data_IF_987460685763
#
_entry.id   IF_987460685763
#
_cell.length_a   1.000
_cell.length_b   1.000
_cell.length_c   1.000
_cell.angle_alpha   90.00
_cell.angle_beta   90.00
_cell.angle_gamma   90.00
#
_symmetry.space_group_name_H-M   'P 1'
#
loop_
_entity.id
_entity.type
_entity.pdbx_description
1 polymer ?
#
# COMPACT_ATOMS: atom_id res chain seq x y z
N UNK A 1 -6.91 33.25 -23.61
CA UNK A 1 -6.39 31.83 -22.80
C UNK A 1 -6.51 32.01 -21.51
N UNK A 2 -7.13 31.53 -20.81
CA UNK A 2 -7.21 31.65 -19.74
C UNK A 2 -6.75 30.56 -18.75
N UNK A 3 -5.77 31.21 -17.49
CA UNK A 3 -4.65 30.10 -17.30
C UNK A 3 -5.46 28.85 -16.88
N UNK A 4 -5.08 27.41 -16.70
CA UNK A 4 -5.65 26.61 -16.24
C UNK A 4 -5.07 26.74 -14.88
N UNK A 5 -6.43 26.82 -14.27
CA UNK A 5 -6.34 26.70 -12.78
C UNK A 5 -5.60 25.55 -12.62
N UNK A 6 -4.99 25.41 -11.48
CA UNK A 6 -4.12 24.54 -10.36
C UNK A 6 -5.37 23.71 -9.98
N UNK A 7 -5.74 22.63 -10.52
CA UNK A 7 -6.63 21.72 -9.78
C UNK A 7 -5.95 20.94 -8.33
N UNK A 8 -6.70 21.74 -7.45
CA UNK A 8 -6.45 21.57 -6.14
C UNK A 8 -6.01 19.91 -6.05
N UNK A 9 -4.77 19.91 -5.33
CA UNK A 9 -4.47 18.11 -5.42
C UNK A 9 -5.47 16.81 -4.87
N UNK A 10 -5.39 16.29 -5.73
CA UNK A 10 -6.41 15.13 -4.94
C UNK A 10 -6.38 14.19 -4.04
N UNK A 11 -7.31 13.77 -3.72
CA UNK A 11 -7.74 12.87 -2.20
C UNK A 11 -6.56 12.24 -1.98
N UNK A 12 -5.41 11.86 -1.08
CA UNK A 12 -4.71 11.17 -0.24
C UNK A 12 -5.12 10.02 0.50
N UNK A 13 -4.66 8.39 -0.57
CA UNK A 13 -5.63 7.62 -0.59
C UNK A 13 -4.65 6.69 0.16
N UNK A 14 -4.89 5.89 1.41
CA UNK A 14 -4.21 4.52 2.03
C UNK A 14 -4.45 3.54 1.80
N UNK A 15 -4.22 2.75 0.97
CA UNK A 15 -4.34 1.53 0.21
C UNK A 15 -3.25 0.30 0.93
N UNK A 16 -4.36 -0.20 2.02
CA UNK A 16 -3.77 -1.42 2.57
C UNK A 16 -3.95 -2.69 2.44
N UNK A 17 -2.93 -3.68 1.73
CA UNK A 17 -2.84 -4.74 1.90
C UNK A 17 -2.03 -5.74 2.64
N UNK A 18 -3.09 -6.44 3.28
CA UNK A 18 -2.86 -7.31 4.63
C UNK A 18 -2.78 -8.83 4.02
N UNK A 19 -1.41 -8.43 3.64
CA UNK A 19 -1.16 -9.76 2.77
C UNK A 19 0.79 -9.52 2.24
N UNK A 20 1.44 -10.43 1.58
CA UNK A 20 2.32 -10.39 0.59
C UNK A 20 2.49 -9.29 -0.41
N UNK A 21 3.26 -8.79 -0.61
CA UNK A 21 3.41 -7.89 -1.68
C UNK A 21 4.83 -7.26 -1.96
N UNK A 22 4.87 -7.54 -3.31
CA UNK A 22 4.49 -7.95 -4.55
C UNK A 22 4.57 -9.69 -4.69
N UNK A 23 3.03 -10.33 -5.11
CA UNK A 23 3.30 -11.08 -5.26
C UNK A 23 2.23 -11.52 -6.77
N UNK A 24 2.54 -12.80 -7.24
CA UNK A 24 1.66 -12.83 -8.46
C UNK A 24 0.03 -13.62 -8.36
N UNK A 25 -0.13 -13.17 -7.18
CA UNK A 25 -1.63 -13.60 -7.07
C UNK A 25 -3.05 -12.60 -7.28
N UNK A 26 -3.96 -12.80 -7.31
CA UNK A 26 -5.41 -11.92 -7.73
C UNK A 26 -5.20 -11.04 -6.87
N UNK A 27 -5.41 -10.94 -5.86
CA UNK A 27 -5.61 -9.79 -4.76
C UNK A 27 -4.54 -8.70 -4.82
N UNK A 28 -3.41 -9.25 -5.28
CA UNK A 28 -2.15 -8.15 -5.13
C UNK A 28 -1.95 -7.88 -6.51
N UNK A 29 -2.45 -8.16 -6.85
CA UNK A 29 -2.81 -7.44 -9.09
C UNK A 29 -3.63 -7.00 -9.33
N UNK A 30 -4.93 -6.90 -8.40
CA UNK A 30 -6.25 -6.28 -8.08
C UNK A 30 -5.63 -4.92 -7.27
N UNK A 31 -5.09 -5.44 -6.80
CA UNK A 31 -4.59 -4.68 -5.22
C UNK A 31 -3.58 -3.21 -5.90
N UNK A 32 -2.23 -3.97 -7.07
CA UNK A 32 -1.96 -2.81 -7.61
C UNK A 32 -2.53 -2.03 -9.11
N UNK A 33 -3.74 -2.62 -9.28
CA UNK A 33 -4.50 -2.33 -10.12
C UNK A 33 -5.45 -1.07 -9.70
N UNK A 34 -6.11 -1.12 -8.59
CA UNK A 34 -6.60 0.05 -7.62
C UNK A 34 -6.10 0.78 -7.60
N UNK A 35 -4.62 0.68 -7.26
CA UNK A 35 -3.99 2.18 -6.71
C UNK A 35 -3.64 2.85 -8.17
N UNK A 36 -3.21 2.28 -9.39
CA UNK A 36 -2.89 2.90 -10.27
C UNK A 36 -4.62 3.89 -10.81
N UNK A 37 -5.30 3.09 -11.11
CA UNK A 37 -6.84 3.67 -11.30
C UNK A 37 -6.96 5.00 -10.42
N UNK A 38 -6.54 4.86 -8.80
CA UNK A 38 -6.41 6.15 -8.54
C UNK A 38 -6.04 6.95 -8.55
N UNK A 39 -4.60 6.97 -9.00
CA UNK A 39 -3.35 7.88 -9.57
C UNK A 39 -4.23 8.48 -10.34
N UNK A 40 -4.28 7.61 -11.95
CA UNK A 40 -5.14 8.09 -12.97
C UNK A 40 -6.63 8.85 -13.23
N UNK A 41 -7.61 8.62 -11.88
CA UNK A 41 -8.78 9.50 -11.19
C UNK A 41 -7.87 10.59 -10.55
N UNK A 42 -6.54 10.90 -10.50
CA UNK A 42 -5.98 12.18 -9.73
C UNK A 42 -6.12 12.25 -8.25
N UNK A 43 -6.02 11.00 -7.86
CA UNK A 43 -5.94 10.69 -6.54
C UNK A 43 -4.07 10.79 -6.24
N UNK A 44 -3.64 10.61 -5.02
CA UNK A 44 -2.05 10.38 -4.56
C UNK A 44 -2.41 9.32 -3.45
N UNK A 45 -2.62 7.82 -4.14
CA UNK A 45 -2.53 6.33 -3.29
C UNK A 45 -1.24 6.26 -3.01
N UNK A 46 -1.04 5.76 -1.45
CA UNK A 46 -0.13 5.16 -1.46
C UNK A 46 -0.35 3.78 -0.82
N UNK A 47 0.96 2.76 -0.97
CA UNK A 47 0.43 0.92 -0.62
C UNK A 47 0.82 0.43 0.63
N UNK A 48 0.33 0.41 1.37
CA UNK A 48 0.67 -0.48 2.49
C UNK A 48 0.52 -2.19 2.45
N UNK A 49 1.50 -2.67 3.10
CA UNK A 49 1.55 -3.90 3.01
C UNK A 49 2.61 -4.70 3.81
N UNK A 50 2.83 -6.00 3.92
CA UNK A 50 3.65 -6.99 4.78
C UNK A 50 4.86 -6.39 4.16
N UNK A 51 5.76 -6.72 5.29
CA UNK A 51 7.31 -6.42 4.70
C UNK A 51 7.83 -7.97 3.97
N UNK A 52 7.38 -8.52 2.92
CA UNK A 52 7.70 -9.63 2.55
C UNK A 52 6.73 -9.62 0.92
N UNK A 53 7.43 -10.12 0.07
CA UNK A 53 6.94 -10.36 -1.77
C UNK A 53 7.72 -11.00 -2.62
N UNK A 54 6.98 -11.17 -3.69
CA UNK A 54 8.08 -11.58 -4.43
C UNK A 54 7.55 -11.06 -5.98
N UNK A 55 8.45 -10.78 -6.44
CA UNK A 55 8.86 -10.08 -7.95
C UNK A 55 8.95 -8.76 -7.96
N UNK A 56 8.65 -7.70 -8.99
CA UNK A 56 8.96 -6.54 -8.55
C UNK A 56 7.49 -5.92 -8.56
N UNK A 57 7.59 -4.40 -7.36
CA UNK A 57 6.94 -3.27 -6.98
C UNK A 57 6.44 -2.31 -8.29
N UNK A 58 5.17 -1.81 -8.30
CA UNK A 58 4.86 -0.98 -9.43
C UNK A 58 5.49 0.04 -9.16
N UNK A 59 6.68 0.75 -9.84
CA UNK A 59 7.47 2.02 -9.64
C UNK A 59 7.03 3.43 -9.52
N UNK A 60 5.76 3.28 -10.43
CA UNK A 60 5.04 4.53 -10.07
C UNK A 60 4.21 4.82 -9.23
N UNK A 61 4.13 3.99 -8.14
CA UNK A 61 3.41 4.17 -6.97
C UNK A 61 4.17 4.00 -5.46
N UNK A 62 4.04 5.04 -4.64
CA UNK A 62 4.72 5.40 -3.22
C UNK A 62 4.39 3.38 -2.55
N UNK A 63 5.20 2.85 -2.04
CA UNK A 63 5.06 1.83 -1.20
C UNK A 63 6.02 1.83 0.17
N UNK A 64 5.15 1.49 1.10
CA UNK A 64 5.50 1.58 2.39
C UNK A 64 5.03 0.20 3.82
N UNK A 65 6.22 -0.86 2.89
CA UNK A 65 6.54 -2.04 3.43
C UNK A 65 6.49 -1.75 5.39
N UNK A 66 5.17 -3.12 5.93
CA UNK A 66 5.99 -3.17 7.30
C UNK A 66 7.24 -3.84 7.39
N UNK A 67 7.75 -3.96 8.86
CA UNK A 67 9.18 -4.44 9.13
C UNK A 67 9.00 -5.89 8.61
N UNK A 68 9.87 -6.45 7.74
CA UNK A 68 10.04 -7.89 7.30
C UNK A 68 9.71 -9.23 8.26
N UNK A 69 10.77 -8.42 9.45
CA UNK A 69 11.30 -8.91 10.80
C UNK A 69 9.17 -9.60 11.14
N UNK A 70 8.52 -8.75 11.00
CA UNK A 70 7.19 -8.98 11.58
C UNK A 70 6.45 -10.04 10.33
N UNK A 71 6.57 -9.90 9.46
CA UNK A 71 5.80 -10.38 7.91
C UNK A 71 5.30 -11.90 8.56
N UNK A 72 4.40 -12.13 7.78
CA UNK A 72 4.37 -13.75 7.67
C UNK A 72 5.65 -14.29 6.94
N UNK A 73 5.70 -15.73 7.22
CA UNK A 73 6.63 -16.20 6.59
C UNK A 73 6.19 -17.01 5.57
N UNK A 74 5.32 -17.76 5.09
CA UNK A 74 4.22 -18.35 4.05
C UNK A 74 3.58 -17.46 2.96
N UNK A 75 3.56 -17.21 2.19
CA UNK A 75 3.08 -16.41 1.17
C UNK A 75 1.86 -17.17 0.52
N UNK A 76 1.15 -18.36 0.99
CA UNK A 76 -0.26 -18.57 0.39
C UNK A 76 -1.67 -17.84 1.44
N UNK A 77 -2.53 -17.71 0.34
CA UNK A 77 -3.58 -17.63 1.32
C UNK A 77 -4.22 -18.81 2.47
N UNK A 78 -5.02 -18.45 3.61
CA UNK A 78 -5.52 -19.23 4.29
C UNK A 78 -5.06 -18.80 5.69
N UNK A 79 -5.63 -19.30 7.06
CA UNK A 79 -5.12 -19.10 8.18
C UNK A 79 -3.85 -19.40 8.61
N UNK A 80 -2.89 -18.05 9.43
CA UNK A 80 -1.99 -18.34 9.54
C UNK A 80 -1.35 -17.48 10.78
N UNK A 81 -0.73 -18.27 12.20
CA UNK A 81 -1.00 -17.71 13.51
C UNK A 81 0.22 -16.61 13.38
N UNK A 82 1.02 -16.08 12.49
CA UNK A 82 1.90 -15.07 12.16
C UNK A 82 1.16 -13.63 11.49
N UNK A 83 -0.28 -14.12 11.23
CA UNK A 83 -1.20 -12.95 10.53
C UNK A 83 -1.55 -11.88 11.71
N UNK A 84 -1.82 -11.77 13.11
CA UNK A 84 -2.12 -10.89 14.05
C UNK A 84 -0.95 -10.23 13.96
N UNK A 85 -0.01 -10.71 14.10
CA UNK A 85 1.69 -9.79 14.65
C UNK A 85 1.55 -8.86 12.91
N UNK A 86 1.56 -9.48 12.19
CA UNK A 86 1.95 -8.90 10.98
C UNK A 86 0.83 -7.78 10.66
N UNK A 87 -0.51 -7.39 11.10
CA UNK A 87 -1.91 -6.74 11.06
C UNK A 87 -1.20 -6.01 12.26
N UNK A 88 -0.80 -6.09 13.64
CA UNK A 88 -0.24 -4.96 13.94
C UNK A 88 0.88 -4.08 13.38
N UNK A 89 1.93 -4.67 12.88
CA UNK A 89 2.83 -4.16 12.14
C UNK A 89 2.47 -3.17 11.24
N UNK A 90 1.41 -3.53 10.61
CA UNK A 90 0.89 -2.75 9.25
C UNK A 90 0.38 -1.87 9.54
N UNK A 91 -0.83 -1.99 10.91
CA UNK A 91 -1.67 -1.02 11.71
C UNK A 91 -0.44 0.61 11.96
N UNK A 92 0.68 -0.32 12.61
CA UNK A 92 1.66 0.65 12.75
C UNK A 92 2.09 1.75 11.68
N UNK A 93 2.67 1.14 11.27
CA UNK A 93 3.56 1.66 9.57
C UNK A 93 2.08 2.70 9.02
N UNK A 94 1.27 2.34 8.97
CA UNK A 94 -0.27 3.05 8.18
C UNK A 94 -0.52 4.48 9.52
N UNK A 95 -0.41 4.00 10.55
CA UNK A 95 -0.59 4.45 12.04
C UNK A 95 1.05 6.08 11.61
N UNK A 96 1.97 5.95 11.31
CA UNK A 96 3.04 6.48 11.23
C UNK A 96 3.14 6.97 9.65
N UNK A 97 2.43 6.86 8.94
CA UNK A 97 2.41 7.30 7.75
C UNK A 97 1.07 8.55 7.71
N UNK A 98 -0.04 8.54 8.37
CA UNK A 98 -0.88 8.71 8.53
C UNK A 98 -0.53 10.05 9.55
N UNK A 99 1.09 9.72 10.39
CA UNK A 99 0.86 10.73 11.13
C UNK A 99 1.88 11.96 9.96
N UNK A 100 2.93 11.60 9.50
CA UNK A 100 3.61 12.27 8.71
C UNK A 100 2.83 12.83 7.47
N UNK A 101 1.82 12.12 6.68
CA UNK A 101 0.78 12.80 6.24
C UNK A 101 -0.12 14.18 6.30
N UNK A 102 -0.66 13.84 7.87
CA UNK A 102 -1.02 15.26 8.40
C UNK A 102 -0.31 16.34 8.80
N UNK A 103 1.07 16.27 8.88
CA UNK A 103 1.98 17.01 8.94
C UNK A 103 3.08 17.85 8.03
N UNK A 104 2.10 17.55 6.64
CA UNK A 104 2.48 18.20 5.20
C UNK A 104 1.02 18.68 4.75
#
# INVERSE_FOLDING_TARGET
MTPLEATAPGPRVALLGAFAFPYPQGSQIFFAQQARDLGEAGAQPVLLCYGRGVGEAPEAIERIPSPKRLAPRAMGSGPQWGKPVADLALLGTWLRAARRARQR
#
